data_IF_665733423611
#
_entry.id   IF_665733423611
#
_cell.length_a   1.000
_cell.length_b   1.000
_cell.length_c   1.000
_cell.angle_alpha   90.00
_cell.angle_beta   90.00
_cell.angle_gamma   90.00
#
_symmetry.space_group_name_H-M   'P 1'
#
loop_
_entity.id
_entity.type
_entity.pdbx_description
1 polymer ?
#
# COMPACT_ATOMS: atom_id res chain seq x y z
N UNK A 1 7.71 11.38 -10.49
CA UNK A 1 9.20 11.97 -10.95
C UNK A 1 10.10 11.01 -10.75
N UNK A 2 10.55 10.43 -12.20
CA UNK A 2 11.81 9.22 -12.28
C UNK A 2 12.73 9.93 -13.57
N UNK A 3 13.96 10.18 -12.98
CA UNK A 3 14.93 10.70 -14.21
C UNK A 3 15.76 9.18 -13.77
N UNK A 4 15.69 8.65 -14.87
CA UNK A 4 16.80 7.09 -14.21
C UNK A 4 16.77 6.23 -15.74
N UNK A 5 17.57 6.94 -16.79
CA UNK A 5 18.38 6.15 -18.29
C UNK A 5 18.53 4.89 -18.19
N UNK A 6 18.21 4.06 -18.49
CA UNK A 6 18.57 3.00 -19.16
C UNK A 6 18.82 2.57 -20.30
N UNK A 7 19.85 2.28 -20.85
CA UNK A 7 20.51 1.86 -22.60
C UNK A 7 20.29 0.86 -23.03
N UNK A 8 19.52 0.78 -23.97
CA UNK A 8 19.36 -0.43 -24.66
C UNK A 8 18.35 -0.26 -25.73
N UNK A 9 18.78 -0.06 -26.86
CA UNK A 9 18.13 -0.21 -27.74
C UNK A 9 19.57 0.17 -29.14
N UNK A 10 20.28 -1.25 -29.24
CA UNK A 10 20.59 -1.40 -30.76
C UNK A 10 19.98 -1.61 -31.68
N UNK A 11 20.11 -1.53 -32.62
CA UNK A 11 20.11 -1.63 -34.08
C UNK A 11 18.75 -2.09 -34.98
N UNK A 12 17.85 -1.23 -35.63
CA UNK A 12 17.09 -1.15 -36.91
C UNK A 12 16.44 -0.32 -37.86
N UNK A 13 17.50 -0.11 -38.46
CA UNK A 13 17.04 1.18 -39.18
C UNK A 13 16.89 0.98 -40.70
N UNK A 14 16.58 0.92 -41.57
CA UNK A 14 16.16 0.62 -43.38
C UNK A 14 14.72 1.95 -43.61
N UNK A 15 15.19 2.49 -44.02
CA UNK A 15 14.01 3.13 -45.11
C UNK A 15 13.00 3.41 -44.73
N UNK A 16 12.94 4.57 -44.86
CA UNK A 16 11.77 5.36 -45.73
C UNK A 16 12.02 7.01 -45.38
N UNK A 17 12.13 7.73 -46.52
CA UNK A 17 12.51 9.74 -46.74
C UNK A 17 10.87 9.90 -46.71
N UNK A 18 10.48 10.28 -45.93
CA UNK A 18 8.85 11.32 -45.93
C UNK A 18 8.85 12.84 -44.84
N UNK A 19 9.08 13.55 -45.92
CA UNK A 19 9.03 15.08 -45.02
C UNK A 19 7.64 14.76 -44.41
N UNK A 20 7.80 15.55 -42.84
CA UNK A 20 6.14 16.04 -42.31
C UNK A 20 6.47 17.36 -41.84
N UNK A 21 5.91 17.86 -42.17
CA UNK A 21 5.62 19.26 -41.63
C UNK A 21 4.85 19.56 -40.65
N UNK A 22 5.70 19.84 -38.92
CA UNK A 22 5.43 19.77 -38.11
C UNK A 22 4.65 21.19 -37.21
N UNK A 23 3.61 21.72 -36.95
CA UNK A 23 3.64 22.61 -36.61
C UNK A 23 4.02 22.82 -34.97
N UNK A 24 4.47 24.01 -34.45
CA UNK A 24 5.01 24.21 -33.39
C UNK A 24 4.17 24.33 -31.97
N UNK A 25 4.37 23.89 -30.85
CA UNK A 25 4.13 23.79 -29.79
C UNK A 25 4.04 24.92 -29.14
N UNK A 26 3.40 26.05 -28.68
CA UNK A 26 3.43 26.67 -27.14
C UNK A 26 3.78 26.24 -25.73
N UNK A 27 4.72 26.02 -25.18
CA UNK A 27 5.00 25.60 -24.02
C UNK A 27 4.90 27.18 -22.64
N UNK A 28 3.87 27.11 -22.44
CA UNK A 28 3.87 28.18 -20.72
C UNK A 28 3.74 27.18 -19.56
N UNK A 29 4.77 27.96 -19.60
CA UNK A 29 5.17 27.56 -18.04
C UNK A 29 5.01 28.74 -16.71
N UNK A 30 3.99 28.62 -16.53
CA UNK A 30 4.13 29.71 -15.00
C UNK A 30 4.90 29.63 -13.63
N UNK A 31 5.82 30.30 -13.66
CA UNK A 31 6.01 30.54 -11.77
C UNK A 31 6.32 31.80 -11.64
N UNK A 32 5.33 32.74 -10.76
CA UNK A 32 5.87 33.51 -10.31
C UNK A 32 6.39 35.05 -11.06
N UNK A 33 5.69 35.85 -11.60
CA UNK A 33 5.42 37.15 -11.76
C UNK A 33 6.34 37.80 -11.88
N UNK A 34 7.57 37.30 -13.49
CA UNK A 34 8.02 38.21 -14.38
C UNK A 34 7.55 37.08 -15.71
N UNK A 35 7.09 37.65 -16.73
CA UNK A 35 7.07 37.51 -17.87
C UNK A 35 8.26 38.02 -18.86
N UNK A 36 9.53 37.10 -18.91
CA UNK A 36 10.19 37.29 -20.14
C UNK A 36 10.13 36.55 -21.53
N UNK A 37 9.57 37.57 -22.67
CA UNK A 37 8.99 37.21 -23.86
C UNK A 37 10.86 36.90 -24.78
N UNK A 38 11.49 35.92 -24.76
CA UNK A 38 12.22 35.51 -25.14
C UNK A 38 12.19 35.09 -26.79
N UNK A 39 12.21 36.18 -27.53
CA UNK A 39 12.06 35.86 -29.19
C UNK A 39 13.65 35.22 -29.52
N UNK A 40 13.27 33.72 -30.06
CA UNK A 40 14.62 33.34 -31.07
C UNK A 40 14.20 33.75 -32.27
N UNK A 41 15.07 34.18 -33.01
CA UNK A 41 15.08 33.91 -34.55
C UNK A 41 15.24 32.93 -35.11
N UNK A 42 14.43 32.51 -35.87
CA UNK A 42 14.45 31.61 -36.75
C UNK A 42 15.71 31.57 -37.46
N UNK A 43 16.56 30.70 -37.15
CA UNK A 43 18.09 30.60 -38.08
C UNK A 43 17.49 29.16 -38.76
N UNK A 44 17.75 28.94 -39.85
CA UNK A 44 17.42 27.69 -40.92
C UNK A 44 18.91 27.71 -41.12
N UNK A 45 19.16 26.61 -40.63
CA UNK A 45 20.34 25.73 -40.48
C UNK A 45 20.40 24.67 -41.51
N UNK A 46 21.06 24.63 -42.62
CA UNK A 46 21.26 23.56 -43.26
C UNK A 46 22.99 23.69 -43.05
N UNK A 47 23.02 21.89 -42.78
CA UNK A 47 24.40 21.68 -41.78
C UNK A 47 24.23 20.27 -41.38
N UNK A 48 25.58 19.28 -41.91
CA UNK A 48 25.59 18.16 -41.11
C UNK A 48 25.24 17.80 -39.68
N UNK A 49 25.06 16.27 -39.50
CA UNK A 49 24.60 16.31 -38.33
C UNK A 49 25.43 16.41 -37.21
N UNK A 50 27.00 16.07 -37.48
CA UNK A 50 27.73 16.08 -36.38
C UNK A 50 28.21 17.67 -35.81
N UNK A 51 28.09 18.48 -36.70
CA UNK A 51 27.96 19.92 -35.83
C UNK A 51 26.93 20.43 -35.35
N UNK A 52 25.79 20.23 -35.24
CA UNK A 52 25.09 20.24 -33.93
C UNK A 52 25.06 19.39 -32.66
N UNK A 53 25.87 18.48 -32.93
CA UNK A 53 26.10 17.34 -31.38
C UNK A 53 27.43 18.63 -30.39
N UNK A 54 28.15 18.52 -31.16
CA UNK A 54 29.59 19.53 -30.56
C UNK A 54 28.85 21.04 -29.90
N UNK A 55 27.90 21.55 -30.80
CA UNK A 55 27.56 23.01 -30.57
C UNK A 55 26.62 22.69 -29.15
N UNK A 56 25.76 21.89 -28.89
CA UNK A 56 25.01 21.06 -27.59
C UNK A 56 25.81 20.89 -26.61
N UNK A 57 26.97 20.26 -26.40
CA UNK A 57 28.35 20.14 -25.70
C UNK A 57 28.70 21.14 -24.93
N UNK A 58 28.90 21.94 -26.47
CA UNK A 58 29.49 23.50 -25.77
C UNK A 58 28.53 24.68 -24.88
N UNK A 59 27.20 24.11 -24.86
CA UNK A 59 25.90 24.98 -24.58
C UNK A 59 26.44 24.49 -23.12
N UNK A 60 26.34 22.67 -23.04
CA UNK A 60 26.52 22.17 -21.60
C UNK A 60 27.01 22.72 -20.95
N UNK A 61 28.65 22.89 -20.97
CA UNK A 61 29.76 23.39 -20.31
C UNK A 61 30.04 24.59 -19.82
N UNK A 62 28.97 25.78 -20.85
CA UNK A 62 28.82 26.95 -20.65
C UNK A 62 28.06 27.40 -19.29
N UNK A 63 26.92 26.46 -19.11
CA UNK A 63 25.58 26.58 -18.28
C UNK A 63 26.39 25.94 -16.83
N UNK A 64 27.25 25.17 -17.19
CA UNK A 64 28.01 25.13 -15.64
C UNK A 64 28.78 25.97 -15.31
N UNK A 65 29.02 26.76 -15.66
CA UNK A 65 30.28 27.56 -15.87
C UNK A 65 29.29 28.65 -15.14
N UNK A 66 28.33 28.82 -15.68
CA UNK A 66 27.72 30.27 -15.18
C UNK A 66 27.01 29.76 -13.70
N UNK A 67 26.94 28.71 -13.90
CA UNK A 67 25.76 28.22 -12.54
C UNK A 67 26.76 28.15 -11.45
N UNK A 68 28.22 27.71 -11.65
CA UNK A 68 29.94 28.09 -10.43
C UNK A 68 29.56 29.36 -10.01
N UNK A 69 29.88 30.53 -10.97
CA UNK A 69 29.79 31.70 -10.81
C UNK A 69 28.44 32.60 -10.06
N UNK A 70 27.35 31.92 -9.67
CA UNK A 70 26.38 32.47 -8.94
C UNK A 70 26.51 32.08 -7.64
N UNK A 71 27.83 31.53 -6.98
CA UNK A 71 27.76 31.19 -5.57
C UNK A 71 27.15 30.29 -4.88
N UNK A 72 26.21 29.37 -5.17
CA UNK A 72 25.72 28.45 -4.64
C UNK A 72 25.62 27.42 -4.70
N UNK A 73 26.77 27.21 -3.71
CA UNK A 73 27.78 25.69 -3.38
C UNK A 73 28.57 26.31 -1.77
N UNK A 74 28.05 26.67 -0.70
CA UNK A 74 28.61 26.11 0.51
C UNK A 74 29.50 24.87 0.76
N UNK A 75 30.40 24.58 0.99
CA UNK A 75 31.27 23.88 1.34
C UNK A 75 31.01 23.74 2.98
N UNK A 76 30.78 22.57 3.06
CA UNK A 76 30.70 22.29 4.67
C UNK A 76 32.15 21.24 4.89
N UNK A 77 33.32 21.23 5.17
CA UNK A 77 34.10 20.85 5.59
C UNK A 77 34.44 20.83 7.11
N UNK A 78 34.18 19.77 7.69
CA UNK A 78 34.37 19.32 9.43
C UNK A 78 35.19 18.05 9.29
N UNK A 79 36.50 18.57 9.73
CA UNK A 79 37.38 17.49 10.41
C UNK A 79 37.00 16.40 10.71
N UNK A 80 37.35 15.38 10.31
CA UNK A 80 37.61 14.09 11.28
C UNK A 80 39.07 13.94 12.07
N UNK A 81 38.88 13.93 13.66
CA UNK A 81 40.14 13.46 14.27
C UNK A 81 39.84 11.87 14.79
N UNK A 82 40.59 11.98 14.86
CA UNK A 82 40.78 10.47 15.10
C UNK A 82 41.23 10.05 16.69
N UNK A 83 40.47 9.78 17.26
CA UNK A 83 40.61 8.75 18.75
C UNK A 83 39.83 7.72 18.76
N UNK A 84 40.76 6.23 19.76
CA UNK A 84 40.58 5.21 19.42
C UNK A 84 39.40 5.27 20.84
N UNK A 85 38.04 4.26 21.37
CA UNK A 85 37.33 4.15 22.09
C UNK A 85 38.28 3.36 23.47
N UNK A 86 38.47 4.58 24.45
CA UNK A 86 38.74 3.81 25.16
C UNK A 86 37.45 2.68 26.40
N UNK A 87 37.53 1.55 26.10
CA UNK A 87 36.42 0.54 26.86
C UNK A 87 36.59 1.06 28.33
N UNK A 88 35.82 1.95 29.41
CA UNK A 88 35.41 2.17 30.24
C UNK A 88 34.01 1.10 30.74
N UNK A 89 34.92 -0.05 31.29
CA UNK A 89 33.61 -0.60 32.09
C UNK A 89 32.88 -0.08 33.63
N UNK A 90 31.76 0.37 33.53
CA UNK A 90 31.39 1.28 34.50
C UNK A 90 30.45 -0.41 34.88
N UNK A 91 30.85 -0.88 35.80
CA UNK A 91 30.14 -1.65 36.96
C UNK A 91 29.10 -0.79 37.23
N UNK A 92 27.86 -0.60 36.84
CA UNK A 92 26.46 -0.36 37.34
C UNK A 92 26.00 -1.57 38.33
N UNK A 93 26.14 -1.13 40.20
CA UNK A 93 25.53 -2.13 40.99
C UNK A 93 24.17 -1.01 41.30
N UNK A 94 23.25 -1.65 40.29
CA UNK A 94 22.06 -0.98 40.71
C UNK A 94 21.50 -1.42 42.10
N UNK A 95 20.52 -0.69 42.91
CA UNK A 95 20.31 -1.07 43.90
C UNK A 95 19.24 -2.35 43.66
N UNK A 96 19.09 -3.65 44.84
CA UNK A 96 18.37 -4.39 44.28
C UNK A 96 17.06 -4.22 44.80
N UNK A 97 16.41 -4.74 43.93
CA UNK A 97 14.93 -4.37 44.17
C UNK A 97 13.94 -4.49 45.12
N UNK A 98 13.12 -3.19 45.44
CA UNK A 98 12.69 -3.89 46.83
C UNK A 98 11.53 -5.11 46.67
N UNK A 99 11.76 -5.82 47.71
CA UNK A 99 10.68 -7.38 47.93
C UNK A 99 9.48 -6.80 48.09
N UNK A 100 8.82 -6.70 47.17
CA UNK A 100 7.63 -6.25 47.26
C UNK A 100 6.53 -7.65 47.13
N UNK A 101 6.60 -8.50 48.31
CA UNK A 101 5.54 -9.25 48.08
C UNK A 101 3.83 -8.77 48.61
N UNK A 102 3.57 -7.96 48.22
CA UNK A 102 2.52 -7.28 48.04
C UNK A 102 1.20 -8.15 46.92
N UNK A 103 0.75 -8.83 47.84
CA UNK A 103 -0.46 -10.00 47.08
C UNK A 103 -1.51 -8.77 46.72
N UNK A 104 -1.64 -8.49 45.26
CA UNK A 104 -2.58 -7.80 44.70
C UNK A 104 -3.71 -7.97 45.14
N UNK A 105 -4.84 -7.42 45.46
CA UNK A 105 -6.02 -7.90 45.99
C UNK A 105 -6.57 -7.89 44.05
N UNK A 106 -7.23 -9.14 45.00
CA UNK A 106 -8.18 -9.59 43.11
C UNK A 106 -9.19 -7.90 42.91
N UNK A 107 -8.91 -8.12 41.60
CA UNK A 107 -9.23 -7.18 40.71
C UNK A 107 -10.98 -6.95 40.72
N UNK A 108 -12.00 -5.97 41.21
CA UNK A 108 -13.38 -6.37 41.39
C UNK A 108 -14.06 -7.42 39.83
N UNK A 109 -14.34 -7.98 40.19
CA UNK A 109 -15.25 -8.54 39.16
C UNK A 109 -16.14 -7.54 38.20
N UNK A 110 -15.94 -7.31 37.18
CA UNK A 110 -16.98 -6.11 36.43
C UNK A 110 -18.16 -7.24 36.39
N UNK A 111 -19.37 -6.27 36.20
CA UNK A 111 -20.31 -7.28 35.94
C UNK A 111 -20.79 -8.10 34.41
N UNK A 112 -21.61 -8.61 34.32
CA UNK A 112 -21.54 -9.85 33.35
C UNK A 112 -22.08 -8.43 32.16
N UNK A 113 -21.45 -8.00 30.98
CA UNK A 113 -21.97 -7.20 30.18
C UNK A 113 -22.93 -8.18 29.37
N UNK A 114 -23.97 -7.11 29.20
CA UNK A 114 -24.96 -6.83 29.23
C UNK A 114 -25.04 -8.13 27.93
N UNK A 115 -25.45 -9.19 27.41
CA UNK A 115 -24.99 -9.78 25.99
C UNK A 115 -26.01 -9.08 24.75
N UNK A 116 -25.29 -8.49 24.65
CA UNK A 116 -25.84 -7.48 23.46
C UNK A 116 -25.60 -8.13 21.94
N UNK A 117 -27.03 -7.91 21.14
CA UNK A 117 -27.18 -8.78 20.20
C UNK A 117 -26.03 -8.94 19.53
N UNK A 118 -25.18 -9.63 18.94
CA UNK A 118 -24.40 -9.69 18.31
C UNK A 118 -24.30 -9.99 16.72
N UNK A 119 -23.82 -9.39 16.15
CA UNK A 119 -23.80 -10.02 14.38
C UNK A 119 -23.36 -11.09 14.29
N UNK A 120 -23.96 -12.04 13.66
CA UNK A 120 -22.78 -13.51 13.12
C UNK A 120 -23.36 -13.90 11.52
N UNK A 121 -21.65 -14.18 11.40
CA UNK A 121 -21.55 -14.25 9.86
C UNK A 121 -21.64 -15.14 9.44
N UNK A 122 -22.51 -15.35 8.21
CA UNK A 122 -23.58 -16.18 7.88
C UNK A 122 -23.01 -16.52 6.63
N UNK A 123 -22.35 -15.70 5.16
CA UNK A 123 -21.96 -16.15 4.03
C UNK A 123 -21.29 -15.06 3.66
N UNK A 124 -20.25 -15.50 2.49
CA UNK A 124 -19.71 -14.53 1.40
C UNK A 124 -20.56 -14.87 -0.16
N UNK A 125 -20.72 -13.59 -0.27
CA UNK A 125 -21.62 -13.91 -2.20
C UNK A 125 -20.29 -13.22 -2.68
N UNK A 126 -19.95 -13.50 -4.24
CA UNK A 126 -19.59 -12.85 -4.28
C UNK A 126 -20.12 -12.40 -5.94
N UNK A 127 -19.78 -11.27 -6.35
CA UNK A 127 -20.70 -10.25 -7.37
C UNK A 127 -20.25 -11.05 -8.44
N UNK A 128 -21.35 -10.47 -9.41
CA UNK A 128 -21.66 -11.31 -10.74
C UNK A 128 -20.24 -11.62 -11.39
N UNK A 129 -19.69 -10.27 -11.40
CA UNK A 129 -18.30 -10.13 -12.51
C UNK A 129 -17.25 -10.91 -11.72
N UNK A 130 -16.94 -10.80 -10.17
CA UNK A 130 -16.00 -11.69 -9.51
C UNK A 130 -16.24 -12.93 -9.75
N UNK A 131 -17.78 -13.29 -9.79
CA UNK A 131 -17.69 -15.01 -9.78
C UNK A 131 -17.59 -15.72 -11.30
N UNK A 132 -17.90 -14.86 -12.51
CA UNK A 132 -16.98 -14.76 -13.70
C UNK A 132 -15.41 -14.88 -13.50
N UNK A 133 -15.24 -13.48 -13.10
CA UNK A 133 -13.40 -13.34 -13.03
C UNK A 133 -12.70 -14.37 -12.70
N UNK A 134 -13.23 -15.29 -11.30
CA UNK A 134 -11.90 -16.14 -10.49
C UNK A 134 -12.66 -17.20 -11.87
N UNK A 135 -13.65 -17.56 -12.07
CA UNK A 135 -13.69 -18.96 -12.76
C UNK A 135 -12.58 -19.07 -14.14
N UNK A 136 -12.96 -17.96 -14.85
CA UNK A 136 -11.95 -17.91 -15.68
C UNK A 136 -10.21 -17.56 -15.56
N UNK A 137 -10.10 -17.02 -14.44
CA UNK A 137 -8.45 -16.31 -14.37
C UNK A 137 -7.37 -17.34 -14.64
N UNK A 138 -7.36 -18.45 -14.92
CA UNK A 138 -6.50 -18.97 -15.40
C UNK A 138 -6.37 -18.74 -16.73
N UNK A 139 -7.40 -18.67 -17.92
CA UNK A 139 -7.18 -18.11 -19.17
C UNK A 139 -7.10 -16.83 -19.13
N UNK A 140 -7.21 -15.95 -18.15
CA UNK A 140 -7.27 -14.57 -18.37
C UNK A 140 -5.72 -13.93 -17.70
N UNK A 141 -5.17 -14.46 -16.65
CA UNK A 141 -3.43 -13.84 -16.18
C UNK A 141 -2.91 -14.69 -16.56
N UNK A 142 -2.52 -15.96 -17.20
CA UNK A 142 -1.38 -16.01 -17.61
C UNK A 142 -1.60 -16.71 -19.30
N UNK A 143 -0.97 -16.07 -20.05
CA UNK A 143 -0.50 -16.92 -21.44
C UNK A 143 1.70 -16.53 -21.62
N UNK A 144 2.36 -17.16 -21.89
CA UNK A 144 3.47 -16.78 -21.91
C UNK A 144 3.73 -16.04 -23.16
N UNK A 145 2.45 -16.39 -24.54
CA UNK A 145 2.40 -15.77 -25.81
C UNK A 145 1.58 -14.38 -25.38
N UNK A 146 1.56 -13.51 -24.23
CA UNK A 146 0.77 -12.94 -24.07
C UNK A 146 1.10 -11.79 -22.58
N UNK A 147 2.53 -11.54 -22.95
CA UNK A 147 3.03 -11.10 -21.55
C UNK A 147 2.49 -9.82 -21.15
N UNK A 148 1.48 -9.46 -21.96
CA UNK A 148 1.20 -7.66 -21.71
C UNK A 148 -0.29 -7.89 -21.02
N UNK A 149 -0.87 -9.53 -20.73
CA UNK A 149 -2.19 -9.24 -20.09
C UNK A 149 -3.64 -8.82 -21.09
N UNK A 150 -3.06 -9.03 -21.99
CA UNK A 150 -4.03 -8.64 -23.08
C UNK A 150 -5.63 -9.00 -22.68
N UNK A 151 -5.32 -10.71 -22.66
CA UNK A 151 -6.91 -11.40 -22.35
C UNK A 151 -7.73 -10.88 -20.83
N UNK A 152 -6.89 -10.53 -20.12
CA UNK A 152 -7.22 -9.82 -18.87
C UNK A 152 -7.65 -8.50 -18.89
N UNK A 153 -6.93 -7.58 -20.01
CA UNK A 153 -7.41 -5.93 -20.10
C UNK A 153 -8.73 -6.25 -21.33
N UNK A 154 -8.65 -6.99 -21.93
CA UNK A 154 -10.07 -7.19 -22.68
C UNK A 154 -11.35 -7.64 -21.82
N UNK A 155 -10.94 -8.22 -20.98
CA UNK A 155 -12.17 -8.04 -19.66
C UNK A 155 -12.63 -7.29 -19.39
N UNK A 156 -11.66 -6.51 -18.38
CA UNK A 156 -11.84 -5.54 -17.71
C UNK A 156 -12.41 -4.03 -18.71
N UNK A 157 -11.85 -4.12 -19.95
CA UNK A 157 -12.46 -2.67 -20.57
C UNK A 157 -14.29 -3.27 -21.14
N UNK A 158 -14.31 -4.26 -20.91
CA UNK A 158 -15.77 -4.96 -21.57
C UNK A 158 -16.61 -4.75 -20.20
N UNK A 159 -15.90 -4.62 -19.04
CA UNK A 159 -16.70 -4.44 -17.46
C UNK A 159 -16.51 -2.94 -17.03
N UNK A 160 -15.88 -2.08 -18.05
CA UNK A 160 -15.49 -0.60 -17.61
C UNK A 160 -16.71 0.05 -16.91
N UNK A 161 -18.46 -0.19 -17.35
CA UNK A 161 -19.48 0.34 -16.91
C UNK A 161 -19.39 -0.55 -15.56
N UNK A 162 -19.45 -1.49 -14.90
CA UNK A 162 -19.77 -1.88 -13.93
C UNK A 162 -18.50 -1.74 -13.05
N UNK A 163 -17.19 -1.45 -13.29
CA UNK A 163 -16.39 -0.55 -12.61
C UNK A 163 -16.33 0.94 -12.13
N UNK A 164 -16.51 1.49 -13.28
CA UNK A 164 -16.97 2.90 -12.72
C UNK A 164 -18.33 3.06 -11.89
N UNK A 165 -19.30 2.20 -12.07
CA UNK A 165 -20.73 1.79 -10.71
C UNK A 165 -19.90 1.91 -9.78
N UNK A 166 -19.03 0.87 -9.26
CA UNK A 166 -18.50 0.52 -8.27
C UNK A 166 -17.75 1.62 -7.62
N UNK A 167 -16.52 2.57 -8.44
CA UNK A 167 -15.64 3.71 -7.74
C UNK A 167 -16.88 4.79 -7.78
N UNK A 168 -18.06 5.09 -8.44
CA UNK A 168 -19.08 6.46 -8.07
C UNK A 168 -19.32 6.02 -6.50
N UNK A 169 -20.10 4.19 -6.59
CA UNK A 169 -20.80 4.39 -5.23
C UNK A 169 -20.04 4.62 -3.83
N UNK A 170 -18.43 4.23 -3.73
CA UNK A 170 -17.73 4.03 -2.98
C UNK A 170 -17.40 6.20 -2.73
N UNK A 171 -17.05 6.54 -3.97
CA UNK A 171 -17.23 8.33 -3.76
C UNK A 171 -18.12 8.50 -3.66
N UNK A 172 -19.38 8.05 -3.81
CA UNK A 172 -20.55 8.86 -2.78
C UNK A 172 -20.96 8.85 -1.92
N UNK A 173 -20.51 7.50 -1.13
CA UNK A 173 -20.90 6.55 0.36
C UNK A 173 -19.61 7.69 0.92
N UNK A 174 -18.71 8.17 0.72
CA UNK A 174 -17.48 9.15 1.50
C UNK A 174 -18.23 10.29 1.58
N UNK A 175 -18.78 11.12 0.18
CA UNK A 175 -19.81 12.31 0.55
C UNK A 175 -20.72 12.33 1.22
N UNK A 176 -21.56 11.19 1.44
CA UNK A 176 -22.76 11.20 2.26
C UNK A 176 -22.78 10.72 3.42
N UNK A 177 -21.49 10.31 4.15
CA UNK A 177 -20.91 9.56 4.87
C UNK A 177 -21.16 8.43 5.55
N UNK A 178 -22.27 7.77 4.80
CA UNK A 178 -22.41 6.73 5.05
C UNK A 178 -22.00 5.25 4.10
N UNK A 179 -22.86 4.10 5.25
CA UNK A 179 -22.12 2.41 4.52
C UNK A 179 -22.34 2.80 2.93
N UNK A 180 -21.89 1.96 2.26
CA UNK A 180 -22.23 1.60 1.12
C UNK A 180 -23.55 0.80 1.19
N UNK A 181 -24.33 1.06 0.28
CA UNK A 181 -25.42 0.00 0.29
C UNK A 181 -24.75 -1.11 -1.07
N UNK A 182 -24.86 -2.65 -0.42
CA UNK A 182 -24.38 -4.00 -1.10
C UNK A 182 -25.15 -4.34 -2.55
N UNK A 183 -25.04 -3.58 -3.78
CA UNK A 183 -26.22 -3.51 -4.57
C UNK A 183 -25.50 -4.94 -5.45
N UNK A 184 -27.02 -5.56 -5.74
CA UNK A 184 -26.18 -7.02 -5.87
C UNK A 184 -25.54 -6.71 -7.46
N UNK A 185 -24.58 -7.71 -7.79
CA UNK A 185 -24.14 -7.36 -9.11
C UNK A 185 -22.95 -6.54 -9.63
N UNK A 186 -22.59 -5.49 -8.60
CA UNK A 186 -21.59 -4.62 -8.36
C UNK A 186 -20.54 -5.23 -7.38
N UNK A 187 -21.10 -4.95 -6.02
CA UNK A 187 -20.02 -5.89 -5.36
C UNK A 187 -20.05 -6.88 -5.28
N UNK A 188 -19.04 -7.22 -4.30
CA UNK A 188 -18.94 -8.71 -3.65
C UNK A 188 -19.66 -8.12 -2.22
N UNK A 189 -20.20 -8.79 -1.53
CA UNK A 189 -20.80 -8.78 -0.07
C UNK A 189 -20.33 -10.04 1.16
N UNK A 190 -20.72 -9.59 2.01
CA UNK A 190 -21.06 -10.10 3.61
C UNK A 190 -22.62 -10.21 4.33
N UNK A 191 -23.06 -11.36 4.19
CA UNK A 191 -24.34 -11.50 4.56
C UNK A 191 -23.97 -12.03 6.42
N UNK A 192 -24.64 -10.95 7.15
CA UNK A 192 -24.54 -10.93 8.64
C UNK A 192 -26.13 -11.32 8.94
N UNK A 193 -26.26 -12.49 10.09
CA UNK A 193 -27.44 -12.49 10.86
C UNK A 193 -27.75 -11.69 12.20
N UNK A 194 -28.46 -10.79 12.83
CA UNK A 194 -28.16 -11.08 14.62
C UNK A 194 -29.19 -12.13 15.23
N UNK A 195 -28.29 -11.94 15.94
CA UNK A 195 -28.20 -13.30 16.94
C UNK A 195 -29.47 -13.10 17.53
N UNK A 196 -30.15 -12.02 17.85
CA UNK A 196 -31.71 -12.02 18.76
C UNK A 196 -32.46 -11.74 17.74
N UNK A 197 -32.71 -10.97 17.05
CA UNK A 197 -33.96 -10.42 16.17
C UNK A 197 -33.96 -11.37 14.63
N UNK A 198 -33.04 -11.53 14.66
CA UNK A 198 -33.04 -12.75 12.98
C UNK A 198 -33.13 -11.99 11.91
N UNK A 199 -32.92 -10.57 11.77
CA UNK A 199 -32.60 -9.51 11.12
C UNK A 199 -31.05 -10.00 10.11
N UNK A 200 -32.02 -9.93 9.13
CA UNK A 200 -30.18 -10.39 7.79
C UNK A 200 -29.68 -8.82 7.50
N UNK A 201 -28.78 -8.75 7.54
CA UNK A 201 -27.87 -7.53 7.21
C UNK A 201 -26.70 -8.04 5.73
N UNK A 202 -26.45 -6.74 5.01
CA UNK A 202 -25.53 -7.25 3.95
C UNK A 202 -24.46 -6.34 3.88
N UNK A 203 -22.97 -6.37 3.93
CA UNK A 203 -22.37 -5.45 4.19
C UNK A 203 -21.57 -5.50 2.59
N UNK A 204 -21.28 -4.51 2.18
CA UNK A 204 -20.25 -4.21 0.59
C UNK A 204 -18.99 -4.23 0.70
N UNK A 205 -18.56 -5.19 -0.48
CA UNK A 205 -17.22 -5.30 -0.25
C UNK A 205 -16.13 -5.21 -1.85
N UNK A 206 -15.33 -4.63 -2.30
CA UNK A 206 -15.01 -4.63 -3.85
C UNK A 206 -15.12 -6.23 -3.96
N UNK A 207 -15.23 -6.34 -5.39
CA UNK A 207 -15.09 -7.46 -5.93
C UNK A 207 -13.40 -7.83 -6.19
N UNK A 208 -13.12 -9.10 -6.22
CA UNK A 208 -11.94 -9.81 -6.50
C UNK A 208 -11.67 -9.80 -7.90
N UNK A 209 -10.88 -8.96 -8.79
CA UNK A 209 -11.12 -9.01 -9.85
C UNK A 209 -9.61 -8.26 -10.66
N UNK A 210 -9.34 -8.57 -11.90
CA UNK A 210 -8.06 -7.25 -12.51
C UNK A 210 -6.63 -8.59 -11.85
N UNK A 211 -6.10 -7.63 -11.62
CA UNK A 211 -4.99 -7.82 -10.75
C UNK A 211 -4.88 -7.45 -9.10
N UNK A 212 -5.58 -7.55 -8.43
CA UNK A 212 -6.10 -7.60 -7.15
C UNK A 212 -5.51 -6.02 -6.46
N UNK A 213 -5.57 -5.48 -7.38
CA UNK A 213 -5.59 -3.73 -7.35
C UNK A 213 -6.61 -3.02 -7.72
N UNK A 214 -6.27 -1.51 -7.76
CA UNK A 214 -7.36 -1.10 -8.61
C UNK A 214 -7.77 -1.72 -9.60
N UNK A 215 -8.83 -1.80 -10.07
CA UNK A 215 -9.68 -2.40 -11.05
C UNK A 215 -9.42 -2.01 -12.82
N UNK A 216 -8.92 -0.32 -13.04
CA UNK A 216 -8.60 -0.22 -13.94
C UNK A 216 -6.97 -0.37 -14.15
N UNK A 217 -6.29 -0.42 -13.17
CA UNK A 217 -4.50 -0.36 -13.32
C UNK A 217 -4.45 -1.26 -14.47
N UNK A 218 -2.97 -0.92 -15.00
CA UNK A 218 -2.48 -1.69 -16.29
C UNK A 218 -3.41 -1.45 -17.89
N UNK A 219 -4.37 -1.75 -17.91
CA UNK A 219 -5.67 -1.97 -18.55
C UNK A 219 -6.03 -0.38 -19.06
N UNK A 220 -5.76 0.57 -18.45
CA UNK A 220 -6.30 2.31 -18.82
C UNK A 220 -4.85 2.82 -18.34
N UNK A 221 -3.36 2.53 -18.17
CA UNK A 221 -2.41 3.19 -17.83
C UNK A 221 -1.68 3.12 -16.36
N UNK A 222 -0.76 3.65 -15.93
CA UNK A 222 -0.32 2.82 -14.66
C UNK A 222 -0.87 4.61 -13.52
N UNK A 223 -1.27 5.13 -14.06
CA UNK A 223 -1.60 5.84 -12.83
C UNK A 223 -2.35 5.77 -11.71
N UNK A 224 -3.78 4.85 -12.02
CA UNK A 224 -4.48 3.90 -10.79
C UNK A 224 -4.12 3.26 -9.68
N UNK A 225 -2.39 2.77 -10.51
CA UNK A 225 -1.93 1.49 -9.23
C UNK A 225 -1.67 1.82 -7.94
N UNK A 226 -1.86 3.49 -7.74
CA UNK A 226 -1.38 3.70 -6.08
C UNK A 226 -2.89 4.25 -5.67
N UNK A 227 -3.97 4.22 -6.34
CA UNK A 227 -5.25 4.67 -6.13
C UNK A 227 -5.88 3.84 -5.27
N UNK A 228 -6.24 4.28 -3.65
CA UNK A 228 -7.27 3.61 -3.06
C UNK A 228 -8.60 3.74 -2.94
N UNK A 229 -9.15 4.65 -3.82
CA UNK A 229 -10.47 4.68 -4.04
C UNK A 229 -11.78 4.35 -4.51
N UNK A 230 -11.63 2.98 -4.34
CA UNK A 230 -12.03 1.31 -4.92
C UNK A 230 -12.26 0.68 -3.63
N UNK A 231 -11.25 1.20 -2.72
CA UNK A 231 -11.52 0.07 -1.40
C UNK A 231 -12.74 0.18 -0.98
N UNK A 232 -13.55 -0.48 -0.30
CA UNK A 232 -14.81 -0.05 0.44
C UNK A 232 -14.00 -0.73 1.95
N UNK A 233 -14.45 1.02 2.77
CA UNK A 233 -13.67 0.50 3.97
C UNK A 233 -15.31 1.05 5.05
N UNK A 234 -15.31 0.26 6.37
CA UNK A 234 -16.58 0.64 6.82
C UNK A 234 -16.38 1.87 7.63
N UNK A 235 -17.70 2.23 8.13
CA UNK A 235 -18.52 3.00 9.05
C UNK A 235 -18.25 2.96 10.45
N UNK A 236 -18.11 4.05 11.40
CA UNK A 236 -17.81 3.81 13.07
C UNK A 236 -19.50 3.02 13.27
N UNK A 237 -20.86 3.15 12.51
CA UNK A 237 -22.00 3.22 12.79
C UNK A 237 -22.27 1.54 12.23
N UNK A 238 -20.99 1.04 11.91
CA UNK A 238 -21.07 -0.46 11.72
C UNK A 238 -20.24 -1.16 12.51
N UNK A 239 -19.67 -0.78 13.18
CA UNK A 239 -18.08 -1.26 14.06
C UNK A 239 -19.37 -1.60 15.45
N UNK A 240 -18.94 -2.45 16.04
CA UNK A 240 -18.88 -3.25 18.00
C UNK A 240 -18.34 -1.78 18.50
N UNK A 241 -19.32 -2.04 19.81
CA UNK A 241 -18.35 -0.91 20.57
C UNK A 241 -17.14 -0.76 21.38
N UNK A 242 -16.38 -1.94 20.78
CA UNK A 242 -14.99 -2.07 20.66
C UNK A 242 -13.59 -0.46 20.80
N UNK A 243 -12.49 -1.25 21.25
CA UNK A 243 -11.52 -0.70 20.90
C UNK A 243 -11.07 -0.90 19.48
N UNK A 244 -10.67 -0.04 18.95
CA UNK A 244 -9.60 0.08 17.27
C UNK A 244 -8.32 -0.08 17.41
N UNK A 245 -7.61 -1.02 16.71
CA UNK A 245 -6.67 -1.41 16.77
C UNK A 245 -5.94 -1.40 14.98
N UNK A 246 -5.23 -0.88 14.69
CA UNK A 246 -4.12 -0.70 13.56
C UNK A 246 -3.10 -1.71 13.17
N UNK A 247 -3.05 -2.60 12.58
CA UNK A 247 -1.51 -3.55 12.76
C UNK A 247 -1.21 -3.11 10.83
N UNK A 248 0.15 -2.84 11.07
CA UNK A 248 0.61 -2.44 9.66
C UNK A 248 2.26 -2.98 9.68
N UNK A 249 2.47 -3.79 8.92
CA UNK A 249 2.91 -4.52 8.51
C UNK A 249 3.71 -4.46 7.54
N UNK A 250 5.29 -3.95 7.26
CA UNK A 250 5.93 -3.16 6.31
C UNK A 250 5.36 -2.01 6.24
N UNK A 251 5.70 -1.03 7.31
CA UNK A 251 4.98 0.50 7.69
C UNK A 251 5.68 1.58 6.64
N UNK A 252 6.91 1.25 6.31
CA UNK A 252 7.83 2.19 6.14
C UNK A 252 7.74 3.68 7.01
N UNK A 253 7.81 4.68 6.16
CA UNK A 253 7.33 6.02 7.11
C UNK A 253 5.84 6.50 6.67
N UNK A 254 5.32 7.32 8.14
CA UNK A 254 4.06 7.82 8.13
C UNK A 254 3.42 8.17 6.94
N UNK A 255 4.31 9.07 6.64
CA UNK A 255 3.93 10.10 5.20
C UNK A 255 4.46 9.90 3.79
N UNK A 256 5.43 8.84 3.50
CA UNK A 256 6.40 8.46 2.55
C UNK A 256 6.03 6.78 2.44
N UNK A 257 5.90 6.39 1.02
CA UNK A 257 6.41 5.12 0.25
C UNK A 257 6.49 4.73 -1.03
N UNK A 258 7.26 3.90 -1.56
CA UNK A 258 7.04 3.86 -2.73
C UNK A 258 5.81 3.50 -3.45
N UNK A 259 5.08 2.68 -2.61
CA UNK A 259 3.42 2.93 -2.97
C UNK A 259 2.44 3.70 -2.41
N UNK A 260 3.26 5.18 -2.29
CA UNK A 260 2.63 6.26 -1.53
C UNK A 260 2.64 5.70 -0.23
N UNK A 261 2.06 6.95 1.02
CA UNK A 261 1.75 6.93 2.02
C UNK A 261 0.48 6.12 2.81
N UNK A 262 0.82 4.83 2.63
CA UNK A 262 -0.17 3.66 3.17
C UNK A 262 -0.68 3.88 4.44
N UNK A 263 0.10 4.33 5.35
CA UNK A 263 -0.37 4.70 6.96
C UNK A 263 -0.84 5.33 6.99
N UNK A 264 -0.30 6.85 6.67
CA UNK A 264 -1.22 8.48 6.46
C UNK A 264 -2.66 7.84 6.02
N UNK A 265 -2.53 7.31 4.83
CA UNK A 265 -4.15 6.90 4.11
C UNK A 265 -5.22 6.14 5.04
N UNK A 266 -4.53 5.30 5.67
CA UNK A 266 -5.41 4.16 6.41
C UNK A 266 -6.13 5.18 7.35
N UNK A 267 -5.11 5.63 8.35
CA UNK A 267 -5.74 6.75 9.51
C UNK A 267 -6.66 7.46 8.91
N UNK A 268 -5.92 8.65 8.11
CA UNK A 268 -7.01 9.34 7.39
C UNK A 268 -8.37 9.24 7.49
N UNK A 269 -8.19 8.23 6.13
CA UNK A 269 -9.94 7.47 4.99
C UNK A 269 -10.74 6.90 6.77
N UNK A 270 -10.11 6.16 7.44
CA UNK A 270 -10.73 5.53 8.51
C UNK A 270 -11.33 6.61 9.55
N UNK A 271 -10.66 7.46 10.09
CA UNK A 271 -11.23 9.12 10.70
C UNK A 271 -12.23 9.71 9.76
N UNK A 272 -11.99 9.73 8.77
CA UNK A 272 -13.30 10.30 7.70
C UNK A 272 -14.05 9.52 8.11
N UNK A 273 -14.46 8.16 8.03
CA UNK A 273 -15.47 7.28 8.16
C UNK A 273 -16.36 7.43 10.02
N UNK A 274 -15.39 8.15 11.02
CA UNK A 274 -15.67 8.25 12.16
C UNK A 274 -15.44 6.96 13.28
N UNK A 275 -14.06 6.62 12.41
CA UNK A 275 -13.39 5.54 13.19
C UNK A 275 -11.50 5.98 13.47
N UNK A 276 -11.17 5.99 14.77
CA UNK A 276 -10.29 7.07 15.33
C UNK A 276 -9.66 5.56 15.57
N UNK A 277 -8.24 5.24 15.48
CA UNK A 277 -7.33 4.03 16.38
C UNK A 277 -6.96 4.56 17.54
N UNK A 278 -7.49 3.51 18.04
CA UNK A 278 -6.89 3.86 19.74
C UNK A 278 -5.16 3.13 20.45
N UNK A 279 -5.24 2.65 19.23
CA UNK A 279 -3.43 1.50 18.98
C UNK A 279 -3.61 1.79 17.62
N UNK A 280 -2.17 2.15 17.19
CA UNK A 280 -1.06 1.72 16.07
C UNK A 280 0.11 0.63 16.06
N UNK A 281 0.27 -0.77 16.00
CA UNK A 281 1.29 -0.79 15.91
C UNK A 281 1.81 -1.40 14.49
N UNK A 282 3.24 -1.03 14.26
CA UNK A 282 3.67 -0.63 12.63
C UNK A 282 5.49 -1.62 13.11
N UNK A 283 5.56 -2.27 11.80
CA UNK A 283 6.96 -3.15 11.77
C UNK A 283 6.90 -2.67 10.48
N UNK A 284 8.46 -2.16 10.60
CA UNK A 284 9.78 -1.52 9.74
C UNK A 284 10.77 -2.97 9.77
N UNK A 285 11.59 -3.23 8.53
CA UNK A 285 12.37 -4.06 9.18
C UNK A 285 13.85 -3.16 8.30
N UNK A 286 13.71 -1.76 7.68
CA UNK A 286 14.35 -1.29 6.93
C UNK A 286 14.93 -0.38 8.00
N UNK A 287 16.11 -0.50 8.00
CA UNK A 287 16.61 0.49 8.89
C UNK A 287 16.33 1.85 9.10
N UNK A 288 15.78 2.83 10.09
CA UNK A 288 15.27 4.37 10.03
C UNK A 288 15.15 4.84 11.31
N UNK A 289 15.38 6.30 11.09
CA UNK A 289 16.23 7.02 12.13
C UNK A 289 14.63 7.26 13.02
N UNK A 290 14.97 7.18 14.19
CA UNK A 290 13.80 7.41 14.97
C UNK A 290 13.21 8.75 14.44
N UNK A 291 14.08 9.80 14.91
CA UNK A 291 13.71 11.02 14.15
C UNK A 291 13.48 11.10 13.26
N UNK A 292 13.81 10.23 11.86
CA UNK A 292 12.48 10.62 10.53
C UNK A 292 11.61 9.87 10.56
N UNK A 293 11.14 8.88 11.24
CA UNK A 293 10.32 8.50 11.29
C UNK A 293 8.98 9.64 12.30
N UNK A 294 9.61 9.52 13.38
CA UNK A 294 8.45 10.33 14.56
C UNK A 294 8.12 11.96 14.24
N UNK A 295 8.96 12.22 13.53
CA UNK A 295 9.02 13.87 12.80
C UNK A 295 7.64 14.11 11.50
N UNK A 296 7.72 12.59 11.31
CA UNK A 296 6.74 12.57 9.97
C UNK A 296 4.79 12.42 10.56
N UNK A 297 4.93 11.67 11.85
CA UNK A 297 4.13 11.45 12.26
C UNK A 297 3.31 12.32 13.23
N UNK A 298 1.97 12.94 13.11
CA UNK A 298 1.04 13.65 13.82
C UNK A 298 1.11 13.87 14.64
N UNK A 299 1.07 14.93 15.57
CA UNK A 299 1.22 15.28 16.57
C UNK A 299 -0.27 14.13 17.69
N UNK A 300 -1.46 14.40 17.26
CA UNK A 300 -2.87 13.71 17.38
C UNK A 300 -2.21 11.66 17.58
N UNK A 301 -1.99 11.72 16.65
CA UNK A 301 -1.18 10.10 16.16
C UNK A 301 -0.49 9.31 17.13
N UNK A 302 0.63 10.40 17.54
CA UNK A 302 1.76 9.83 18.18
C UNK A 302 1.57 9.17 19.73
N UNK A 303 0.34 9.43 20.39
CA UNK A 303 0.41 9.21 22.02
C UNK A 303 0.00 7.36 21.27
N UNK A 304 -0.55 7.25 20.16
CA UNK A 304 -1.85 5.50 19.82
C UNK A 304 -0.40 5.04 19.14
N UNK A 305 0.84 5.16 18.59
CA UNK A 305 1.55 4.76 17.77
C UNK A 305 2.36 4.29 18.42
N UNK A 306 3.09 3.20 17.99
CA UNK A 306 4.17 1.89 18.32
C UNK A 306 4.74 1.63 17.12
N UNK A 307 6.06 1.68 16.89
CA UNK A 307 6.66 1.46 16.04
C UNK A 307 8.14 0.94 16.59
N UNK A 308 7.97 -0.46 15.98
CA UNK A 308 9.34 -1.93 15.86
C UNK A 308 9.45 -1.56 14.54
N UNK A 309 10.83 -1.16 14.47
CA UNK A 309 12.52 -0.80 13.37
C UNK A 309 12.94 -2.28 13.72
N UNK A 310 12.10 -3.18 13.06
CA UNK A 310 12.33 -4.90 13.37
C UNK A 310 11.79 -5.20 12.34
N UNK A 311 12.30 -6.54 11.71
CA UNK A 311 11.90 -7.56 10.45
C UNK A 311 10.64 -7.97 11.44
N UNK A 312 9.54 -8.35 10.71
CA UNK A 312 8.26 -9.59 11.25
C UNK A 312 8.91 -11.01 10.91
N UNK A 313 8.62 -11.37 11.76
CA UNK A 313 8.52 -12.94 11.68
C UNK A 313 7.93 -13.64 11.43
N UNK A 314 7.33 -14.93 10.79
CA UNK A 314 6.30 -15.56 10.38
C UNK A 314 6.17 -16.99 11.65
N UNK A 315 7.51 -17.22 12.19
CA UNK A 315 7.46 -17.91 13.27
C UNK A 315 6.01 -18.00 14.56
N UNK A 316 5.70 -19.54 14.85
CA UNK A 316 4.12 -19.07 15.60
C UNK A 316 5.14 -18.93 17.10
N UNK A 317 4.68 -18.03 17.85
CA UNK A 317 5.32 -17.80 19.12
C UNK A 317 6.48 -17.19 19.37
N UNK A 318 7.17 -16.57 18.34
CA UNK A 318 8.18 -15.83 18.31
C UNK A 318 7.81 -14.58 18.91
N UNK A 319 8.53 -13.91 19.53
CA UNK A 319 8.64 -12.50 20.28
C UNK A 319 8.18 -11.49 19.28
N UNK A 320 8.43 -11.66 17.73
CA UNK A 320 8.51 -10.81 16.88
C UNK A 320 7.60 -11.24 15.62
N UNK A 321 6.60 -12.27 16.12
CA UNK A 321 5.62 -12.50 15.60
C UNK A 321 3.85 -11.35 15.96
N UNK A 322 3.54 -10.50 14.59
CA UNK A 322 2.52 -9.66 15.06
C UNK A 322 1.17 -10.38 15.24
N UNK A 323 0.95 -11.65 14.78
CA UNK A 323 -0.16 -12.49 14.80
C UNK A 323 -0.33 -12.75 16.73
N UNK A 324 1.01 -12.86 17.41
CA UNK A 324 1.00 -13.23 18.69
C UNK A 324 0.78 -11.87 19.59
N UNK A 325 0.56 -10.58 18.73
CA UNK A 325 0.25 -9.58 20.13
C UNK A 325 -0.96 -9.12 19.49
N UNK A 326 -1.80 -9.91 18.50
CA UNK A 326 -3.35 -9.71 18.09
C UNK A 326 -3.89 -10.26 19.29
N UNK A 327 -3.65 -11.56 19.36
CA UNK A 327 -4.03 -12.62 20.38
C UNK A 327 -3.96 -12.63 21.74
N UNK A 328 -3.05 -11.32 22.09
CA UNK A 328 -2.78 -11.31 23.45
C UNK A 328 -3.14 -9.44 23.35
N UNK A 329 -3.55 -8.92 22.98
CA UNK A 329 -3.87 -7.47 22.90
C UNK A 329 -5.67 -6.99 22.73
N UNK A 330 -5.69 -7.71 21.49
CA UNK A 330 -7.32 -8.11 21.21
C UNK A 330 -8.33 -8.27 21.73
N UNK A 331 -9.29 -8.18 21.85
CA UNK A 331 -10.74 -9.17 21.89
C UNK A 331 -11.85 -9.82 20.77
N UNK A 332 -12.90 -10.07 20.42
CA UNK A 332 -13.71 -10.08 19.47
C UNK A 332 -14.30 -8.78 19.12
N UNK A 333 -14.82 -8.07 20.39
CA UNK A 333 -15.17 -7.13 20.36
C UNK A 333 -14.62 -5.80 19.77
N UNK A 334 -13.37 -5.48 19.64
CA UNK A 334 -12.55 -4.89 19.10
C UNK A 334 -12.20 -4.88 18.17
N UNK A 335 -12.35 -3.71 17.06
CA UNK A 335 -12.18 -3.70 15.57
C UNK A 335 -10.94 -3.74 15.62
N UNK A 336 -10.49 -4.90 14.76
CA UNK A 336 -8.54 -5.05 14.15
C UNK A 336 -8.74 -5.10 12.55
N UNK A 337 -7.95 -3.97 11.95
CA UNK A 337 -7.00 -3.34 10.89
C UNK A 337 -6.02 -4.21 10.38
N UNK A 338 -5.36 -5.52 9.67
CA UNK A 338 -4.33 -5.83 9.75
C UNK A 338 -4.00 -5.50 8.27
N UNK A 339 -2.66 -5.11 7.70
CA UNK A 339 -1.82 -4.33 6.82
C UNK A 339 -1.25 -5.33 6.69
N UNK A 340 -0.46 -6.24 5.67
CA UNK A 340 0.68 -6.82 5.36
C UNK A 340 0.57 -6.93 4.02
N UNK A 341 2.49 -6.32 4.08
CA UNK A 341 2.84 -5.54 2.88
C UNK A 341 4.54 -5.13 2.88
N UNK A 342 5.27 -6.69 3.61
CA UNK A 342 6.38 -6.83 4.33
C UNK A 342 7.73 -6.78 3.05
N UNK A 343 7.06 -6.95 1.68
CA UNK A 343 8.33 -7.16 0.63
C UNK A 343 8.83 -8.60 0.58
N UNK A 344 8.02 -9.53 1.31
CA UNK A 344 8.70 -10.63 1.37
C UNK A 344 7.73 -12.08 1.54
N UNK A 345 7.68 -12.02 0.33
CA UNK A 345 6.32 -12.83 -0.09
C UNK A 345 5.97 -14.25 0.86
N UNK A 346 7.35 -15.09 0.86
CA UNK A 346 7.40 -16.43 2.16
C UNK A 346 6.64 -15.47 3.49
N UNK A 347 7.22 -14.89 4.32
CA UNK A 347 6.50 -14.53 5.23
C UNK A 347 5.24 -13.96 5.34
N UNK A 348 4.20 -13.48 4.14
CA UNK A 348 3.51 -12.47 4.39
C UNK A 348 2.59 -13.78 3.95
N UNK A 349 2.81 -15.15 3.32
CA UNK A 349 2.10 -15.96 3.27
C UNK A 349 1.75 -16.89 4.46
N UNK A 350 3.00 -17.54 5.11
CA UNK A 350 3.08 -17.92 6.16
C UNK A 350 2.27 -17.36 7.55
N UNK A 351 2.07 -16.23 7.64
CA UNK A 351 1.11 -15.52 8.28
C UNK A 351 -0.32 -15.46 7.72
N UNK A 352 -0.64 -15.10 6.83
CA UNK A 352 -2.35 -15.37 6.68
C UNK A 352 -2.58 -17.18 6.24
N UNK A 353 -1.39 -17.98 6.16
CA UNK A 353 -2.13 -19.59 6.68
C UNK A 353 -1.90 -19.56 7.85
N UNK A 354 -1.38 -19.09 8.86
CA UNK A 354 -1.71 -18.90 10.43
C UNK A 354 -2.86 -18.15 10.70
N UNK A 355 -3.58 -17.19 9.75
CA UNK A 355 -4.61 -17.00 9.91
C UNK A 355 -5.87 -17.65 9.68
N UNK A 356 -5.65 -18.42 8.26
CA UNK A 356 -6.55 -19.52 7.92
C UNK A 356 -6.52 -20.60 8.80
N UNK A 357 -5.93 -20.69 9.55
CA UNK A 357 -5.73 -21.93 10.42
C UNK A 357 -6.65 -21.98 11.64
N UNK A 358 -6.29 -20.90 12.51
CA UNK A 358 -6.35 -20.33 13.40
C UNK A 358 -8.41 -19.25 13.34
N UNK A 359 -8.98 -20.45 14.17
CA UNK A 359 -10.41 -19.63 14.31
C UNK A 359 -10.31 -18.73 14.86
N UNK A 360 -9.15 -18.49 16.31
CA UNK A 360 -9.38 -17.25 17.13
C UNK A 360 -8.63 -16.34 16.17
N UNK A 361 -8.00 -16.66 15.77
CA UNK A 361 -6.98 -15.18 14.46
C UNK A 361 -8.33 -14.60 14.06
N UNK A 362 -9.51 -15.59 13.18
CA UNK A 362 -10.16 -15.37 12.12
C UNK A 362 -11.50 -14.71 13.13
N UNK A 363 -11.88 -14.46 14.05
CA UNK A 363 -12.36 -13.99 15.10
C UNK A 363 -12.03 -12.86 15.63
N UNK A 364 -10.78 -12.50 15.70
CA UNK A 364 -10.32 -11.10 16.54
C UNK A 364 -9.57 -10.20 14.88
N UNK A 365 -9.95 -10.68 13.63
CA UNK A 365 -9.27 -9.46 12.88
C UNK A 365 -10.36 -9.31 11.61
N UNK A 366 -10.78 -8.20 11.79
CA UNK A 366 -12.01 -8.21 11.09
C UNK A 366 -11.51 -7.54 9.63
N UNK A 367 -10.34 -7.00 9.18
CA UNK A 367 -10.40 -6.21 8.30
C UNK A 367 -8.38 -6.61 7.84
N UNK A 368 -8.77 -6.77 6.29
CA UNK A 368 -7.18 -7.33 6.00
C UNK A 368 -6.90 -6.94 4.90
N UNK A 369 -5.97 -6.21 4.77
CA UNK A 369 -5.10 -5.56 3.58
C UNK A 369 -3.91 -6.06 3.23
N UNK A 370 -4.01 -6.95 2.07
CA UNK A 370 -2.69 -7.55 1.92
C UNK A 370 -1.90 -7.48 0.37
N UNK A 371 -0.95 -6.91 0.35
CA UNK A 371 -0.29 -6.82 -1.35
C UNK A 371 0.66 -8.30 -1.35
N UNK A 372 -0.09 -9.50 -1.89
CA UNK A 372 0.30 -10.71 -2.22
C UNK A 372 1.20 -10.85 -3.51
N UNK A 373 2.13 -10.61 -3.02
CA UNK A 373 3.59 -10.23 -3.88
C UNK A 373 3.71 -12.04 -4.57
N UNK A 374 3.35 -11.63 -6.10
CA UNK A 374 3.27 -12.89 -6.58
C UNK A 374 3.88 -13.48 -8.22
N UNK A 375 4.02 -14.19 -8.81
CA UNK A 375 4.29 -14.70 -10.17
C UNK A 375 3.22 -13.82 -11.04
N UNK A 376 3.38 -14.02 -12.36
CA UNK A 376 2.53 -13.77 -13.34
C UNK A 376 1.53 -12.21 -12.92
N UNK A 377 1.82 -11.98 -11.86
CA UNK A 377 1.15 -10.06 -11.75
C UNK A 377 1.63 -9.26 -12.40
N UNK A 378 0.68 -8.42 -13.65
CA UNK A 378 1.62 -7.10 -14.21
C UNK A 378 2.50 -6.39 -13.57
N UNK A 379 2.77 -6.46 -12.30
CA UNK A 379 3.51 -6.04 -10.88
C UNK A 379 4.80 -6.51 -11.29
N UNK A 380 4.93 -7.59 -11.54
CA UNK A 380 6.52 -8.22 -11.70
C UNK A 380 6.96 -7.48 -12.89
N UNK A 381 6.49 -7.14 -13.66
CA UNK A 381 7.51 -6.33 -14.65
C UNK A 381 7.94 -4.64 -14.26
N UNK A 382 7.21 -4.60 -13.40
CA UNK A 382 6.86 -3.03 -12.75
C UNK A 382 6.99 -2.66 -11.44
N UNK A 383 7.74 -3.57 -10.97
CA UNK A 383 8.77 -3.13 -9.55
C UNK A 383 8.48 -4.59 -8.76
N UNK A 384 8.43 -5.30 -9.11
CA UNK A 384 8.55 -6.59 -8.50
C UNK A 384 9.47 -7.64 -8.97
N UNK A 385 10.03 -7.75 -10.02
CA UNK A 385 10.80 -8.59 -10.80
C UNK A 385 12.04 -9.36 -9.69
N UNK A 386 13.02 -7.96 -9.15
CA UNK A 386 14.32 -8.25 -8.49
C UNK A 386 14.02 -9.01 -7.12
N UNK A 387 12.77 -8.71 -6.37
CA UNK A 387 12.48 -9.22 -5.09
C UNK A 387 12.14 -10.71 -5.25
N UNK A 388 11.45 -10.87 -6.00
CA UNK A 388 10.55 -12.47 -6.46
C UNK A 388 11.49 -13.54 -6.61
N UNK A 389 12.06 -13.02 -7.47
CA UNK A 389 13.40 -13.97 -7.74
C UNK A 389 14.18 -14.38 -6.44
N UNK A 390 14.63 -13.81 -6.18
CA UNK A 390 15.71 -13.66 -4.86
C UNK A 390 14.83 -14.60 -3.77
N UNK A 391 13.91 -14.50 -3.52
CA UNK A 391 12.87 -14.90 -2.66
C UNK A 391 12.76 -16.44 -3.08
N UNK A 392 12.53 -16.87 -4.44
CA UNK A 392 11.97 -17.97 -4.91
C UNK A 392 10.42 -18.36 -4.79
N UNK A 393 9.68 -17.15 -4.84
CA UNK A 393 8.22 -17.15 -4.92
C UNK A 393 8.07 -18.11 -5.95
N UNK A 394 6.83 -19.06 -5.70
CA UNK A 394 6.14 -20.02 -6.65
C UNK A 394 5.07 -19.54 -6.92
N UNK A 395 3.92 -18.46 -6.19
CA UNK A 395 2.95 -18.33 -6.05
C UNK A 395 2.38 -17.56 -7.45
N UNK A 396 1.30 -17.50 -7.85
CA UNK A 396 0.39 -16.91 -8.72
C UNK A 396 -0.63 -16.28 -8.36
N UNK A 397 -0.75 -15.13 -9.41
CA UNK A 397 -1.80 -14.69 -8.73
C UNK A 397 -3.33 -15.07 -8.79
N UNK A 398 -3.24 -16.51 -9.25
CA UNK A 398 -4.63 -17.40 -9.52
C UNK A 398 -4.33 -17.72 -7.75
N UNK A 399 -3.57 -18.29 -7.36
CA UNK A 399 -2.88 -18.87 -5.74
C UNK A 399 -3.71 -17.32 -4.86
N UNK A 400 -3.35 -16.17 -5.08
CA UNK A 400 -3.93 -15.12 -4.04
C UNK A 400 -5.37 -14.70 -4.30
N UNK A 401 -6.34 -15.12 -5.50
CA UNK A 401 -7.65 -15.51 -5.68
C UNK A 401 -8.28 -16.84 -4.68
N UNK A 402 -7.29 -17.71 -4.31
CA UNK A 402 -7.63 -18.76 -3.80
C UNK A 402 -7.78 -18.36 -2.33
N UNK A 403 -6.44 -17.90 -1.92
CA UNK A 403 -5.95 -16.72 -0.30
C UNK A 403 -7.25 -16.09 -0.20
N UNK A 404 -7.65 -14.89 -1.36
CA UNK A 404 -8.50 -14.12 -0.57
C UNK A 404 -9.57 -14.57 -0.30
N UNK A 405 -10.18 -15.29 -1.28
CA UNK A 405 -11.86 -16.11 -1.40
C UNK A 405 -11.46 -17.00 -0.02
N UNK A 406 -10.95 -17.48 0.41
CA UNK A 406 -10.68 -18.37 1.73
C UNK A 406 -10.57 -17.27 2.55
N UNK A 407 -10.30 -16.42 2.83
CA UNK A 407 -9.51 -15.25 3.94
C UNK A 407 -10.99 -14.29 4.11
N UNK A 408 -12.08 -14.30 2.74
CA UNK A 408 -13.70 -14.10 3.12
C UNK A 408 -14.52 -14.42 3.50
N UNK A 409 -13.92 -16.21 3.49
CA UNK A 409 -15.04 -17.47 3.74
C UNK A 409 -14.94 -17.82 5.39
N UNK A 410 -13.63 -17.46 5.77
CA UNK A 410 -13.77 -17.92 7.16
C UNK A 410 -14.28 -17.27 8.15
#
# INVERSE_FOLDING_TARGET
>A
FFFGACPLLGVFLRGLTGAMQVSGYLLLVAVGTVVLLVLYPSVVLSGKVEDVVTQNMQMSSDLTRALKDIGVIRKLAVTAAQNPPTTVHHHYHGPSPPNNTAVAAPAPSLPPAEEGCQKVFVSYEPSAWEADWVKNAGARMWDPRNPHWTNACTNVRANVGTIDQWIRGIAQSRREGKPLEAKPGIYSRFTYEDACTKEVSHVAIEPLVAALRHPKAWCYGTDPIFLKDWLVLPYKSQLDPGRTFYFDLGASVYNQGLGGASMQWFVEEYRHNGVDFDRILAWEATPTAASKFWNAVPADVKPHMQYFNIPVTSTPGSADNPLGYITKLTRPEDFVMLKIDIDHSPTEQALVEQILASKELCLLIDEIFWEHHVLNSPMVQNGWDGDLKAQRVTQTLIHSYDYFTRLRKA
#
